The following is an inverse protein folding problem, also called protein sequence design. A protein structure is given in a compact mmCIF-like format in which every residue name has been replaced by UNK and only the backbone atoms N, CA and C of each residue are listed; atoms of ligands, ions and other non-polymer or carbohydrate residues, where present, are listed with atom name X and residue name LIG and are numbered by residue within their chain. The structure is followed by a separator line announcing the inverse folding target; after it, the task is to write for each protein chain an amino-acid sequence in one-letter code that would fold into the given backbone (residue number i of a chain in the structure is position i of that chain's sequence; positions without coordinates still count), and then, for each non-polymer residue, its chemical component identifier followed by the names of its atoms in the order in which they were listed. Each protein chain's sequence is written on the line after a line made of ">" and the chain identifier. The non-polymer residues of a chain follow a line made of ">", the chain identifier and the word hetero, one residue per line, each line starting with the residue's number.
data_IF_037417117408
#
_entry.id   IF_037417117408
#
_cell.length_a   1.000
_cell.length_b   1.000
_cell.length_c   1.000
_cell.angle_alpha   90.00
_cell.angle_beta   90.00
_cell.angle_gamma   90.00
#
_symmetry.space_group_name_H-M   'P 1'
#
loop_
_entity.id
_entity.type
_entity.pdbx_description
1 polymer ?
#
# COMPACT_ATOMS: atom_id res chain seq x y z
N UNK A 1 46.11 -7.19 42.40
CA UNK A 1 45.20 -6.28 43.12
C UNK A 1 44.43 -7.35 41.60
N UNK A 2 43.93 -8.54 41.61
CA UNK A 2 42.83 -9.01 40.65
C UNK A 2 41.48 -8.19 40.89
N UNK A 3 40.73 -7.91 39.76
CA UNK A 3 39.37 -7.94 39.64
C UNK A 3 38.92 -8.61 38.24
N UNK A 4 38.51 -9.46 38.59
CA UNK A 4 37.88 -10.26 37.82
C UNK A 4 36.88 -9.61 36.97
N UNK A 5 36.55 -10.15 35.46
CA UNK A 5 35.45 -9.95 34.45
C UNK A 5 34.50 -10.98 34.58
N UNK A 6 33.42 -10.01 35.52
CA UNK A 6 32.75 -11.08 34.98
C UNK A 6 31.73 -11.92 33.79
N UNK A 7 31.98 -12.30 33.09
CA UNK A 7 31.20 -13.20 31.72
C UNK A 7 29.68 -13.17 31.80
N UNK A 8 29.33 -12.24 31.79
CA UNK A 8 27.73 -11.95 31.81
C UNK A 8 26.64 -11.15 31.38
N UNK A 9 27.71 -10.19 30.26
CA UNK A 9 26.72 -9.32 29.61
C UNK A 9 27.07 -9.49 28.12
N UNK A 10 25.85 -10.64 27.60
CA UNK A 10 25.75 -10.68 26.37
C UNK A 10 24.92 -9.80 26.10
N UNK A 11 25.52 -8.63 25.53
CA UNK A 11 24.91 -7.22 25.01
C UNK A 11 23.81 -7.91 23.53
N UNK A 12 22.70 -8.20 23.70
CA UNK A 12 21.60 -8.35 22.77
C UNK A 12 21.78 -7.14 21.84
N UNK A 13 22.63 -6.92 21.36
CA UNK A 13 22.42 -5.77 19.99
C UNK A 13 20.86 -6.21 19.63
N UNK A 14 19.92 -5.77 19.67
CA UNK A 14 18.50 -5.86 18.83
C UNK A 14 18.68 -5.79 17.48
N UNK A 15 19.14 -6.89 16.80
CA UNK A 15 19.37 -7.10 15.11
C UNK A 15 18.00 -6.70 14.55
N UNK A 16 16.85 -6.41 15.56
CA UNK A 16 15.65 -6.63 14.90
C UNK A 16 15.12 -5.02 14.56
N UNK A 17 16.20 -4.10 14.05
CA UNK A 17 15.92 -2.63 13.69
C UNK A 17 15.54 -2.57 12.10
N UNK A 18 16.12 -3.52 11.76
CA UNK A 18 15.43 -3.77 9.96
C UNK A 18 14.45 -4.99 9.74
N UNK A 19 13.84 -5.82 10.65
CA UNK A 19 13.43 -7.06 10.49
C UNK A 19 11.70 -6.95 10.92
N UNK A 20 11.86 -5.68 11.20
CA UNK A 20 10.30 -5.43 11.57
C UNK A 20 9.05 -5.25 10.36
N UNK A 21 9.58 -4.59 9.10
CA UNK A 21 9.13 -4.17 7.93
C UNK A 21 8.56 -5.02 6.91
N UNK A 22 8.77 -6.86 7.26
CA UNK A 22 8.50 -7.37 6.17
C UNK A 22 6.92 -7.49 6.19
N UNK A 23 6.69 -7.94 4.62
CA UNK A 23 5.28 -8.01 4.59
C UNK A 23 5.02 -9.31 3.43
N UNK A 24 5.00 -10.19 3.85
CA UNK A 24 5.03 -11.33 2.72
C UNK A 24 4.31 -11.21 1.38
N UNK A 25 4.31 -10.74 0.22
CA UNK A 25 3.54 -11.37 -0.86
C UNK A 25 4.38 -11.88 -1.49
N UNK A 26 3.49 -12.12 -3.46
CA UNK A 26 3.46 -13.60 -3.80
C UNK A 26 5.29 -13.21 -4.65
N UNK A 27 5.62 -11.84 -4.89
CA UNK A 27 6.80 -11.52 -5.45
C UNK A 27 8.39 -12.35 -4.14
N UNK A 28 8.01 -12.04 -3.09
CA UNK A 28 8.83 -12.26 -1.73
C UNK A 28 9.10 -13.72 -1.48
N UNK A 29 7.99 -14.07 -2.09
CA UNK A 29 8.16 -15.44 -1.76
C UNK A 29 9.03 -16.73 -2.17
N UNK A 30 9.15 -16.09 -3.66
CA UNK A 30 10.30 -16.49 -4.44
C UNK A 30 11.74 -15.96 -4.27
N UNK A 31 12.33 -15.25 -2.99
CA UNK A 31 13.58 -14.89 -3.09
C UNK A 31 14.07 -15.88 -1.98
N UNK A 32 15.54 -15.78 -2.45
CA UNK A 32 16.53 -16.78 -1.82
C UNK A 32 15.99 -16.31 -0.59
N UNK A 33 16.86 -15.11 0.16
CA UNK A 33 16.32 -14.24 1.65
C UNK A 33 14.86 -13.58 1.28
N UNK A 34 14.33 -13.52 2.48
CA UNK A 34 12.86 -12.68 2.24
C UNK A 34 12.97 -11.50 3.10
N UNK A 35 14.28 -11.59 4.41
CA UNK A 35 14.60 -10.63 5.40
C UNK A 35 14.73 -9.06 4.65
N UNK A 36 14.64 -7.88 5.22
CA UNK A 36 14.84 -7.09 4.70
C UNK A 36 16.31 -6.85 5.50
N UNK A 37 17.10 -6.86 4.38
CA UNK A 37 18.91 -6.23 4.96
C UNK A 37 19.63 -7.85 5.23
N UNK A 38 20.17 -7.62 5.44
CA UNK A 38 21.52 -9.12 5.78
C UNK A 38 21.54 -9.47 7.46
N UNK A 39 21.06 -8.41 8.30
CA UNK A 39 21.13 -9.06 9.64
C UNK A 39 20.47 -10.40 10.26
N UNK A 40 19.17 -10.75 9.53
CA UNK A 40 18.22 -11.46 9.56
C UNK A 40 18.36 -13.05 8.26
N UNK A 41 18.23 -13.98 8.55
CA UNK A 41 18.63 -14.91 7.73
C UNK A 41 17.64 -16.38 7.98
N UNK A 42 16.32 -17.04 7.10
CA UNK A 42 16.44 -18.04 7.63
C UNK A 42 16.87 -19.25 7.91
N UNK A 43 17.01 -20.00 8.79
CA UNK A 43 17.74 -20.80 9.07
C UNK A 43 17.35 -22.27 8.54
N UNK A 44 18.07 -23.57 8.58
CA UNK A 44 17.20 -24.44 8.20
C UNK A 44 16.52 -24.82 6.88
N UNK A 45 16.00 -25.81 6.86
CA UNK A 45 15.19 -26.47 5.09
C UNK A 45 13.86 -25.21 5.17
N UNK A 46 14.12 -24.75 3.77
CA UNK A 46 12.63 -24.09 3.47
C UNK A 46 12.30 -24.36 2.01
N UNK A 47 11.27 -24.59 1.52
CA UNK A 47 10.54 -25.08 0.66
C UNK A 47 9.18 -23.92 0.19
N UNK A 48 9.14 -23.30 -0.80
CA UNK A 48 8.40 -22.21 -1.07
C UNK A 48 7.41 -23.13 -2.10
N UNK A 49 6.07 -23.45 -2.02
CA UNK A 49 5.38 -23.83 -2.93
C UNK A 49 3.91 -23.00 -3.20
N UNK A 50 3.83 -23.08 -4.75
CA UNK A 50 2.98 -21.93 -5.25
C UNK A 50 2.55 -21.90 -6.67
N UNK A 51 1.42 -21.64 -7.12
CA UNK A 51 0.50 -22.03 -8.52
C UNK A 51 0.44 -20.40 -9.26
N UNK A 52 0.55 -20.30 -10.34
CA UNK A 52 0.18 -19.36 -11.21
C UNK A 52 -0.92 -19.70 -12.34
N UNK A 53 -1.93 -19.27 -12.28
CA UNK A 53 -3.03 -19.46 -13.45
C UNK A 53 -2.71 -17.53 -14.35
N UNK A 54 -2.45 -17.91 -15.90
CA UNK A 54 -2.75 -17.09 -16.71
C UNK A 54 -3.10 -17.10 -18.02
N UNK A 55 -4.00 -16.34 -18.29
CA UNK A 55 -5.17 -16.36 -19.29
C UNK A 55 -4.87 -14.80 -20.24
N UNK A 56 -4.58 -15.07 -21.43
CA UNK A 56 -4.06 -14.18 -22.25
C UNK A 56 -4.71 -13.92 -23.40
N UNK A 57 -5.35 -12.79 -23.80
CA UNK A 57 -6.15 -12.34 -24.77
C UNK A 57 -5.86 -11.20 -25.72
N UNK A 58 -6.31 -11.13 -26.88
CA UNK A 58 -5.95 -9.93 -27.30
C UNK A 58 -5.78 -8.74 -26.93
N UNK A 59 -6.51 -7.90 -26.42
CA UNK A 59 -6.38 -7.12 -25.33
C UNK A 59 -6.24 -6.81 -24.11
N UNK A 60 -6.56 -8.11 -23.71
CA UNK A 60 -6.78 -8.54 -21.88
C UNK A 60 -5.97 -9.49 -21.51
N UNK A 61 -5.61 -9.27 -20.21
CA UNK A 61 -5.24 -10.81 -19.34
C UNK A 61 -5.61 -10.55 -18.37
N UNK A 62 -5.74 -11.92 -17.41
CA UNK A 62 -6.00 -12.08 -15.82
C UNK A 62 -4.81 -12.80 -15.63
N UNK A 63 -4.20 -12.58 -14.62
CA UNK A 63 -2.95 -13.68 -13.78
C UNK A 63 -3.85 -13.87 -12.38
N UNK A 64 -3.92 -15.46 -12.30
CA UNK A 64 -4.08 -15.14 -10.37
C UNK A 64 -2.86 -16.39 -9.76
N UNK A 65 -2.23 -15.54 -8.76
CA UNK A 65 -1.30 -15.78 -7.91
C UNK A 65 -1.68 -16.78 -6.09
N UNK A 66 -1.03 -18.01 -5.89
CA UNK A 66 -1.43 -18.11 -4.75
C UNK A 66 -0.36 -18.85 -4.46
N UNK A 67 0.14 -18.74 -2.97
CA UNK A 67 1.33 -19.51 -2.87
C UNK A 67 1.75 -19.53 -1.33
N UNK A 68 2.90 -20.07 -0.75
CA UNK A 68 3.17 -20.02 0.69
C UNK A 68 4.29 -20.98 0.92
N UNK A 69 5.05 -20.56 1.84
CA UNK A 69 6.31 -20.88 1.75
C UNK A 69 6.39 -21.87 3.18
N UNK A 70 7.27 -22.85 3.47
CA UNK A 70 7.18 -23.59 4.79
C UNK A 70 8.59 -23.69 5.32
N UNK A 71 8.84 -23.88 6.60
CA UNK A 71 9.99 -23.63 6.87
C UNK A 71 10.14 -24.81 8.49
N UNK A 72 11.06 -25.46 8.24
CA UNK A 72 11.86 -26.50 8.90
C UNK A 72 11.74 -25.95 10.88
N UNK A 73 12.01 -24.76 11.09
CA UNK A 73 12.28 -24.27 12.02
C UNK A 73 10.82 -23.17 12.57
N UNK A 74 10.44 -23.22 13.69
CA UNK A 74 9.62 -21.45 13.42
C UNK A 74 10.72 -20.32 14.20
N UNK A 75 11.04 -19.14 12.87
CA UNK A 75 12.01 -18.54 12.96
C UNK A 75 11.20 -17.56 13.72
N UNK A 76 11.48 -17.31 15.52
CA UNK A 76 11.43 -16.26 16.24
C UNK A 76 11.57 -14.88 15.68
N UNK A 77 13.07 -14.77 15.01
CA UNK A 77 13.18 -13.20 14.96
C UNK A 77 12.78 -12.73 13.54
N UNK A 78 11.79 -13.34 13.13
CA UNK A 78 10.38 -12.48 12.15
C UNK A 78 9.24 -12.53 12.82
N UNK A 79 9.05 -10.96 12.98
CA UNK A 79 7.71 -10.19 13.77
C UNK A 79 6.28 -11.23 13.34
N UNK A 80 5.57 -11.10 14.48
CA UNK A 80 4.00 -11.86 13.95
C UNK A 80 3.32 -11.27 12.97
N UNK A 81 3.65 -9.57 12.47
CA UNK A 81 2.98 -9.51 11.12
C UNK A 81 3.87 -9.70 9.76
N UNK A 82 5.05 -10.14 10.12
CA UNK A 82 5.50 -10.75 8.75
C UNK A 82 4.78 -11.88 8.19
N UNK A 83 4.20 -12.60 8.55
CA UNK A 83 3.46 -13.87 8.06
C UNK A 83 4.42 -14.69 7.55
N UNK A 84 5.67 -14.78 8.31
CA UNK A 84 7.00 -15.60 8.26
C UNK A 84 7.47 -16.34 9.62
N UNK A 85 7.07 -15.77 10.39
CA UNK A 85 7.32 -16.00 12.03
C UNK A 85 7.04 -17.97 12.22
N UNK A 86 6.15 -18.18 11.59
CA UNK A 86 5.42 -19.63 12.01
C UNK A 86 6.03 -20.62 10.87
N UNK A 87 6.47 -21.65 11.20
CA UNK A 87 6.56 -22.65 10.38
C UNK A 87 6.19 -23.28 9.06
N UNK A 88 4.67 -22.54 8.90
CA UNK A 88 4.30 -22.23 7.26
C UNK A 88 3.66 -20.69 7.70
N UNK A 89 3.99 -20.78 6.22
CA UNK A 89 4.13 -18.90 6.17
C UNK A 89 2.54 -18.59 5.93
N UNK A 90 1.85 -17.16 5.96
CA UNK A 90 0.78 -16.69 5.59
C UNK A 90 0.43 -17.45 3.84
N UNK A 91 -0.73 -17.70 3.73
CA UNK A 91 -1.09 -17.77 2.12
C UNK A 91 -1.12 -16.41 1.54
N UNK A 92 -0.30 -15.87 0.45
CA UNK A 92 -0.19 -15.06 -0.36
C UNK A 92 -1.21 -15.14 -1.41
N UNK A 93 -2.14 -13.98 -2.06
CA UNK A 93 -2.28 -14.10 -3.20
C UNK A 93 -2.82 -12.92 -3.83
N UNK A 94 -2.16 -13.01 -5.45
CA UNK A 94 -1.96 -11.85 -5.86
C UNK A 94 -3.40 -12.47 -7.19
N UNK A 95 -4.13 -11.12 -7.79
CA UNK A 95 -4.89 -11.58 -8.74
C UNK A 95 -4.70 -10.02 -9.20
N UNK A 96 -4.31 -9.90 -10.96
CA UNK A 96 -4.56 -8.71 -11.96
C UNK A 96 -5.38 -9.19 -12.70
N UNK A 97 -6.13 -8.33 -13.42
CA UNK A 97 -7.08 -8.11 -14.40
C UNK A 97 -6.49 -6.58 -15.64
N UNK A 98 -6.50 -6.83 -16.31
CA UNK A 98 -6.78 -6.24 -17.56
C UNK A 98 -7.49 -6.31 -18.68
N UNK A 99 -8.31 -5.41 -18.68
CA UNK A 99 -9.15 -5.53 -19.86
C UNK A 99 -9.09 -4.31 -20.62
N UNK A 100 -9.44 -4.90 -22.03
CA UNK A 100 -9.01 -3.68 -23.53
C UNK A 100 -8.39 -2.66 -23.28
N UNK A 101 -7.23 -2.80 -22.38
CA UNK A 101 -6.26 -1.72 -22.03
C UNK A 101 -7.22 -0.56 -21.39
N UNK A 102 -8.27 -0.17 -20.84
CA UNK A 102 -8.96 0.72 -20.08
C UNK A 102 -8.94 0.44 -18.87
N UNK A 103 -9.21 -0.96 -18.49
CA UNK A 103 -9.56 -1.04 -16.95
C UNK A 103 -8.31 -2.25 -16.35
N UNK A 104 -7.88 -1.96 -15.11
CA UNK A 104 -6.98 -2.48 -14.87
C UNK A 104 -7.54 -2.85 -13.05
N UNK A 105 -7.38 -4.14 -12.49
CA UNK A 105 -8.15 -4.78 -11.14
C UNK A 105 -6.58 -5.57 -11.52
N UNK A 106 -6.26 -4.68 -9.58
CA UNK A 106 -4.87 -5.95 -8.93
C UNK A 106 -5.67 -5.46 -7.30
N UNK A 107 -5.56 -7.09 -7.12
CA UNK A 107 -5.97 -7.31 -5.66
C UNK A 107 -4.51 -8.21 -4.79
N UNK A 108 -4.86 -7.93 -4.06
CA UNK A 108 -3.45 -8.79 -3.19
C UNK A 108 -4.34 -9.24 -1.59
N UNK A 109 -3.88 -10.22 -1.44
CA UNK A 109 -4.42 -11.20 -0.33
C UNK A 109 -3.14 -11.48 0.25
N UNK A 110 -3.58 -11.38 1.85
CA UNK A 110 -2.47 -12.29 2.70
C UNK A 110 -3.45 -13.00 3.91
N UNK A 111 -3.28 -14.31 3.83
CA UNK A 111 -4.26 -14.54 4.82
C UNK A 111 -3.78 -15.82 5.68
N UNK A 112 -3.72 -15.76 6.95
CA UNK A 112 -3.09 -16.42 7.90
C UNK A 112 -4.26 -17.36 8.01
N UNK A 113 -3.74 -19.01 7.96
CA UNK A 113 -4.83 -20.04 8.27
C UNK A 113 -4.59 -20.72 9.61
N UNK A 114 -3.54 -20.89 10.57
CA UNK A 114 -3.35 -20.69 11.87
C UNK A 114 -4.38 -20.14 12.43
N UNK A 115 -4.10 -18.46 12.08
CA UNK A 115 -4.93 -18.09 13.23
C UNK A 115 -6.54 -17.21 12.91
N UNK A 116 -6.65 -17.99 11.38
CA UNK A 116 -8.27 -18.11 10.53
C UNK A 116 -8.09 -16.03 10.77
N UNK A 117 -7.25 -15.46 10.10
CA UNK A 117 -7.16 -14.02 10.08
C UNK A 117 -6.68 -13.57 8.76
N UNK A 118 -8.02 -12.75 8.35
CA UNK A 118 -6.98 -11.96 7.03
C UNK A 118 -6.00 -10.62 7.47
N UNK A 119 -5.10 -11.21 6.89
CA UNK A 119 -4.46 -10.19 7.35
C UNK A 119 -3.81 -8.81 6.78
N UNK A 120 -3.73 -8.87 5.21
CA UNK A 120 -4.36 -8.11 4.12
C UNK A 120 -5.35 -8.13 2.90
N UNK A 121 -5.48 -7.26 3.28
CA UNK A 121 -6.68 -7.44 1.74
C UNK A 121 -6.19 -5.80 1.22
N UNK A 122 -5.62 -5.71 -0.69
CA UNK A 122 -5.38 -4.69 -1.05
C UNK A 122 -5.96 -4.58 -2.25
N UNK A 123 -7.18 -3.90 -2.36
CA UNK A 123 -7.74 -3.89 -4.11
C UNK A 123 -7.59 -2.40 -4.83
N UNK A 124 -7.48 -2.13 -5.55
CA UNK A 124 -6.60 -1.27 -6.58
C UNK A 124 -7.58 -1.62 -8.07
N UNK A 125 -8.26 -0.61 -8.57
CA UNK A 125 -9.09 -0.31 -9.47
C UNK A 125 -8.73 1.16 -10.30
N UNK A 126 -8.07 0.80 -11.54
CA UNK A 126 -7.67 1.82 -12.17
C UNK A 126 -8.81 1.95 -14.00
N UNK A 127 -9.33 2.55 -14.04
CA UNK A 127 -10.30 2.80 -15.17
C UNK A 127 -9.68 4.15 -15.82
N UNK A 128 -9.41 4.10 -17.33
CA UNK A 128 -9.17 5.40 -18.10
C UNK A 128 -9.93 5.02 -19.55
N UNK A 129 -10.33 6.39 -19.91
CA UNK A 129 -11.29 6.02 -21.34
C UNK A 129 -11.51 7.57 -21.99
N UNK A 130 -11.19 8.01 -23.09
CA UNK A 130 -11.67 9.71 -23.50
C UNK A 130 -12.23 10.49 -22.82
N UNK A 131 -13.20 9.86 -21.69
CA UNK A 131 -14.04 11.08 -21.22
C UNK A 131 -13.79 10.58 -19.25
N UNK A 132 -13.14 9.86 -19.34
CA UNK A 132 -13.56 9.14 -17.73
C UNK A 132 -12.02 8.84 -17.35
N UNK A 133 -11.23 9.07 -16.45
CA UNK A 133 -10.35 8.74 -15.57
C UNK A 133 -10.17 8.69 -14.27
N UNK A 134 -10.04 7.95 -13.48
CA UNK A 134 -10.30 7.03 -12.07
C UNK A 134 -9.39 6.22 -11.84
N UNK A 135 -8.94 6.11 -10.09
CA UNK A 135 -8.23 5.24 -9.51
C UNK A 135 -9.42 5.28 -8.13
N UNK A 136 -9.33 3.86 -8.09
CA UNK A 136 -9.93 3.97 -6.73
C UNK A 136 -8.97 2.42 -5.81
N UNK A 137 -8.68 2.81 -4.71
CA UNK A 137 -8.12 1.48 -3.74
C UNK A 137 -8.63 1.37 -2.79
N UNK A 138 -8.89 0.16 -2.35
CA UNK A 138 -9.83 -0.55 -0.67
C UNK A 138 -8.19 -1.01 0.21
N UNK A 139 -7.68 -0.75 0.62
CA UNK A 139 -6.82 -1.67 1.93
C UNK A 139 -7.93 -2.11 2.89
N UNK A 140 -7.25 -3.26 3.81
CA UNK A 140 -7.07 -3.71 4.92
C UNK A 140 -6.37 -3.98 5.46
N UNK A 141 -5.68 -3.58 6.74
CA UNK A 141 -4.48 -4.23 6.83
C UNK A 141 -4.88 -4.70 8.31
N UNK A 142 -4.63 -6.10 9.11
CA UNK A 142 -4.90 -6.37 10.54
C UNK A 142 -3.73 -5.07 11.34
N UNK A 143 -4.35 -4.53 12.61
CA UNK A 143 -3.57 -4.14 13.71
C UNK A 143 -1.76 -4.61 13.99
N UNK A 144 -1.80 -6.40 13.95
CA UNK A 144 -0.60 -6.79 13.87
C UNK A 144 0.08 -6.44 13.29
N UNK A 145 0.13 -6.15 12.04
CA UNK A 145 0.97 -4.96 10.82
C UNK A 145 1.48 -3.82 10.96
N UNK A 146 0.19 -3.48 11.63
CA UNK A 146 0.44 -1.70 11.42
C UNK A 146 0.49 -1.22 12.75
N UNK A 147 0.58 -1.88 13.85
CA UNK A 147 1.44 -1.82 15.48
C UNK A 147 2.65 -1.60 14.98
N UNK A 148 3.11 -1.78 14.50
CA UNK A 148 5.37 -1.37 14.14
C UNK A 148 5.22 0.29 13.55
N UNK A 149 4.05 0.23 13.05
CA UNK A 149 4.27 1.67 12.55
C UNK A 149 2.97 2.64 13.10
N UNK A 150 3.27 3.10 14.28
CA UNK A 150 2.64 3.83 15.25
C UNK A 150 2.03 5.12 14.82
N UNK A 151 2.36 5.31 13.33
CA UNK A 151 2.47 6.62 12.47
C UNK A 151 0.74 7.09 12.18
N UNK A 152 0.03 7.00 12.75
CA UNK A 152 -1.48 7.04 12.39
C UNK A 152 -2.23 6.84 11.01
N UNK A 153 -1.69 5.64 10.23
CA UNK A 153 -2.22 5.69 9.67
C UNK A 153 -2.75 4.58 9.59
N UNK A 154 -4.13 4.99 8.47
CA UNK A 154 -5.94 4.01 8.93
C UNK A 154 -5.19 2.62 8.53
N UNK A 155 -5.77 1.26 9.42
CA UNK A 155 -6.12 -0.03 8.97
C UNK A 155 -6.59 -0.18 7.78
N UNK A 156 -7.64 0.47 7.50
CA UNK A 156 -9.05 0.18 6.65
C UNK A 156 -9.28 1.70 5.79
N UNK A 157 -8.63 1.81 4.68
CA UNK A 157 -9.13 3.27 4.38
C UNK A 157 -9.81 2.71 2.91
N UNK A 158 -10.35 3.39 1.79
CA UNK A 158 -10.46 3.35 0.79
C UNK A 158 -10.30 4.96 0.05
N UNK A 159 -9.81 5.15 -0.57
CA UNK A 159 -9.11 6.52 -1.46
C UNK A 159 -9.07 6.01 -2.93
N UNK A 160 -8.76 7.21 -3.40
CA UNK A 160 -8.97 7.67 -4.81
C UNK A 160 -9.84 8.53 -5.85
N UNK A 161 -9.66 8.90 -7.22
CA UNK A 161 -10.30 9.72 -7.81
C UNK A 161 -10.86 9.54 -8.85
N UNK A 162 -11.59 10.59 -9.07
CA UNK A 162 -12.27 10.29 -10.73
C UNK A 162 -12.34 11.88 -11.44
N UNK A 163 -11.81 11.78 -12.65
CA UNK A 163 -11.68 12.76 -13.65
C UNK A 163 -12.72 12.60 -14.66
N UNK A 164 -13.67 13.56 -15.14
CA UNK A 164 -14.90 13.52 -15.97
C UNK A 164 -14.36 14.63 -16.95
N UNK A 165 -14.37 14.61 -18.05
CA UNK A 165 -14.29 15.40 -19.23
C UNK A 165 -16.01 15.70 -19.59
N UNK A 166 -16.34 16.68 -19.47
CA UNK A 166 -17.20 17.19 -19.78
C UNK A 166 -17.72 17.80 -21.13
N UNK A 167 -16.68 18.36 -21.89
CA UNK A 167 -16.69 18.86 -22.75
C UNK A 167 -14.66 18.54 -23.62
N UNK A 168 -14.85 19.50 -24.36
CA UNK A 168 -13.07 19.66 -24.89
C UNK A 168 -12.09 20.67 -24.17
N UNK A 169 -12.61 21.10 -23.32
CA UNK A 169 -12.00 22.42 -22.37
C UNK A 169 -11.97 21.86 -20.89
N UNK A 170 -13.69 21.76 -20.71
CA UNK A 170 -14.08 21.53 -19.50
C UNK A 170 -13.86 19.97 -18.73
N UNK A 171 -13.33 19.82 -17.68
CA UNK A 171 -13.29 18.75 -16.76
C UNK A 171 -13.59 18.96 -15.52
N UNK A 172 -13.93 18.23 -14.50
CA UNK A 172 -14.72 17.90 -13.48
C UNK A 172 -13.43 17.19 -12.32
N UNK A 173 -13.06 17.00 -11.33
CA UNK A 173 -12.23 16.25 -10.81
C UNK A 173 -12.38 16.03 -9.34
N UNK A 174 -12.51 14.76 -8.71
CA UNK A 174 -13.07 14.76 -7.41
C UNK A 174 -12.10 13.48 -6.69
N UNK A 175 -11.63 13.88 -6.08
CA UNK A 175 -10.86 12.94 -5.04
C UNK A 175 -10.93 13.12 -3.50
N UNK A 176 -11.06 11.86 -2.80
CA UNK A 176 -11.04 11.73 -1.53
C UNK A 176 -10.73 10.57 -1.10
N UNK A 177 -10.13 10.54 0.65
CA UNK A 177 -9.22 9.14 1.21
C UNK A 177 -10.17 9.28 2.47
N UNK A 178 -11.04 7.89 2.79
CA UNK A 178 -11.63 7.59 4.07
C UNK A 178 -11.23 6.86 5.02
N UNK A 179 -11.04 7.08 6.08
CA UNK A 179 -10.69 5.67 6.82
C UNK A 179 -12.41 5.08 7.53
N UNK A 180 -12.09 3.88 7.42
CA UNK A 180 -13.54 2.86 7.70
C UNK A 180 -13.64 2.42 8.88
N UNK A 181 -12.94 2.97 9.92
CA UNK A 181 -12.37 2.51 10.99
C UNK A 181 -13.07 3.15 12.03
N UNK A 182 -12.12 4.60 11.66
CA UNK A 182 -12.34 5.88 12.40
C UNK A 182 -13.76 6.54 11.71
N UNK A 183 -14.76 6.35 10.28
CA UNK A 183 -15.36 6.81 10.13
C UNK A 183 -15.15 8.08 9.39
N UNK A 184 -13.99 8.69 9.42
CA UNK A 184 -13.08 9.98 8.95
C UNK A 184 -13.18 9.91 7.46
N UNK A 185 -13.65 11.59 7.04
CA UNK A 185 -12.75 11.65 5.52
C UNK A 185 -11.73 12.39 6.02
N UNK A 186 -10.07 11.57 5.58
CA UNK A 186 -8.97 12.23 6.11
C UNK A 186 -8.94 13.48 4.78
N UNK A 187 -9.01 13.34 4.05
CA UNK A 187 -9.34 14.42 2.65
C UNK A 187 -10.26 14.23 1.65
N UNK A 188 -10.15 15.50 0.88
CA UNK A 188 -11.47 15.22 -0.02
C UNK A 188 -11.06 17.07 -0.64
N UNK A 189 -11.16 16.12 -1.98
CA UNK A 189 -10.59 17.93 -3.01
C UNK A 189 -12.06 18.02 -3.74
N UNK A 190 -12.31 18.50 -4.68
CA UNK A 190 -13.18 18.83 -5.75
C UNK A 190 -12.89 20.20 -6.94
N UNK A 191 -12.86 19.59 -7.93
CA UNK A 191 -12.16 20.58 -8.97
C UNK A 191 -12.66 21.03 -10.07
N UNK A 192 -13.08 21.97 -10.71
CA UNK A 192 -13.37 21.89 -12.32
C UNK A 192 -12.24 22.41 -12.96
N UNK A 193 -12.16 22.05 -14.08
CA UNK A 193 -10.51 22.78 -14.81
C UNK A 193 -11.30 22.74 -16.31
N UNK A 194 -10.60 24.21 -16.38
CA UNK A 194 -11.02 24.79 -17.89
C UNK A 194 -9.11 24.52 -18.33
N UNK A 195 -9.50 23.91 -19.62
CA UNK A 195 -8.09 24.07 -20.04
C UNK A 195 -7.96 23.99 -21.38
N UNK A 196 -7.23 24.63 -22.12
CA UNK A 196 -7.04 25.33 -23.86
C UNK A 196 -6.00 25.40 -24.17
N UNK A 197 -5.13 25.83 -25.35
CA UNK A 197 -3.82 25.32 -25.53
C UNK A 197 -2.89 26.71 -25.47
N UNK A 198 -2.90 27.12 -23.83
CA UNK A 198 -2.43 28.33 -23.22
C UNK A 198 -2.55 27.97 -22.36
N UNK A 199 -3.66 27.74 -21.50
CA UNK A 199 -3.63 28.19 -20.33
C UNK A 199 -4.57 26.93 -19.62
N UNK A 200 -4.10 26.93 -17.91
CA UNK A 200 -4.91 26.14 -17.45
C UNK A 200 -5.42 26.45 -16.48
N UNK A 201 -6.94 26.63 -16.35
CA UNK A 201 -7.46 27.56 -14.88
C UNK A 201 -7.69 26.31 -14.10
N UNK A 202 -7.62 25.98 -12.89
CA UNK A 202 -8.59 25.26 -11.89
C UNK A 202 -8.92 26.38 -10.87
N UNK A 203 -10.27 25.66 -10.57
CA UNK A 203 -11.18 26.35 -9.12
C UNK A 203 -10.94 24.98 -8.14
N UNK A 204 -10.76 25.28 -7.19
CA UNK A 204 -10.92 23.66 -6.30
C UNK A 204 -11.36 24.08 -5.35
N UNK A 205 -11.91 23.13 -4.16
CA UNK A 205 -12.50 23.33 -3.01
C UNK A 205 -11.38 22.02 -2.72
N UNK A 206 -10.59 22.37 -1.39
CA UNK A 206 -9.99 21.13 -0.50
C UNK A 206 -10.53 21.22 0.85
N UNK A 207 -10.35 19.87 1.39
CA UNK A 207 -10.44 19.91 2.75
C UNK A 207 -9.44 18.83 3.46
N UNK A 208 -8.95 18.94 4.26
CA UNK A 208 -8.08 17.90 5.16
C UNK A 208 -8.43 18.07 5.84
N UNK A 209 -8.42 16.39 6.79
CA UNK A 209 -8.53 16.34 7.90
C UNK A 209 -7.59 15.50 8.95
N UNK A 210 -6.52 16.14 9.49
CA UNK A 210 -5.66 15.89 10.13
C UNK A 210 -5.54 15.36 11.54
N UNK A 211 -5.76 13.84 11.75
CA UNK A 211 -6.60 13.36 13.49
C UNK A 211 -4.79 12.72 13.53
N UNK A 212 -3.93 13.09 13.73
CA UNK A 212 -2.63 12.82 14.01
C UNK A 212 -2.88 12.35 15.98
N UNK A 213 -3.11 10.58 15.59
CA UNK A 213 -3.01 10.14 17.09
C UNK A 213 -1.79 9.93 17.77
N UNK A 214 -0.73 11.21 17.83
CA UNK A 214 0.18 11.20 18.24
C UNK A 214 0.37 12.46 18.97
N UNK A 215 1.08 11.67 20.57
CA UNK A 215 1.56 13.00 21.28
C UNK A 215 1.57 14.50 21.19
N UNK A 216 1.40 15.04 20.15
CA UNK A 216 1.53 16.59 19.99
C UNK A 216 0.37 16.66 19.12
N UNK A 217 -0.39 17.31 19.78
CA UNK A 217 -1.56 17.42 18.50
C UNK A 217 -1.51 19.45 17.96
N UNK A 218 -0.41 19.58 17.24
CA UNK A 218 -0.72 20.38 16.62
C UNK A 218 -0.84 20.82 15.19
N UNK A 219 -1.83 19.94 14.51
CA UNK A 219 -2.28 19.61 12.88
C UNK A 219 -3.88 20.15 13.16
N UNK A 220 -4.18 21.32 12.66
CA UNK A 220 -5.48 21.85 12.87
C UNK A 220 -5.73 21.61 11.79
N UNK A 221 -7.23 20.59 11.23
CA UNK A 221 -8.33 19.95 9.75
C UNK A 221 -8.17 22.04 9.12
N UNK A 222 -8.00 21.30 8.17
CA UNK A 222 -7.73 22.95 7.24
C UNK A 222 -8.55 22.84 5.76
N UNK A 223 -9.47 23.77 5.28
CA UNK A 223 -10.63 23.47 4.37
C UNK A 223 -10.41 24.83 3.84
N UNK A 224 -10.44 25.12 2.22
CA UNK A 224 -10.00 26.15 1.57
C UNK A 224 -10.44 26.07 0.13
N UNK A 225 -11.08 27.07 -0.20
CA UNK A 225 -11.17 27.50 -1.96
C UNK A 225 -9.42 28.01 -2.39
N UNK A 226 -9.44 27.26 -3.60
CA UNK A 226 -8.47 28.07 -4.17
C UNK A 226 -8.63 28.04 -5.64
N UNK A 227 -7.49 28.52 -6.08
CA UNK A 227 -7.84 29.23 -7.54
C UNK A 227 -6.14 28.54 -8.47
N UNK A 228 -6.11 27.84 -9.40
CA UNK A 228 -4.63 27.34 -10.15
C UNK A 228 -4.89 28.13 -11.50
N UNK A 229 -3.88 29.01 -11.39
CA UNK A 229 -3.53 29.22 -13.14
C UNK A 229 -2.04 28.93 -13.40
N UNK A 230 -2.27 28.46 -14.57
CA UNK A 230 -0.69 27.96 -15.49
C UNK A 230 -0.77 28.38 -16.51
N UNK A 231 0.25 28.90 -17.08
CA UNK A 231 0.13 29.20 -18.77
C UNK A 231 1.32 28.62 -19.19
N UNK A 232 0.99 27.52 -20.03
CA UNK A 232 1.67 26.39 -20.81
C UNK A 232 2.42 27.18 -21.90
N UNK A 233 2.18 27.76 -22.44
CA UNK A 233 3.02 28.33 -23.57
C UNK A 233 4.10 29.45 -22.96
N UNK A 234 4.43 29.94 -21.99
CA UNK A 234 5.55 30.78 -21.78
C UNK A 234 7.06 30.17 -21.67
N UNK A 235 6.94 28.82 -22.18
CA UNK A 235 7.98 27.99 -22.00
C UNK A 235 8.89 28.09 -23.22
N UNK A 236 8.14 27.85 -24.30
CA UNK A 236 8.59 27.89 -26.30
C UNK A 236 8.90 29.17 -26.62
N UNK A 237 10.14 29.61 -25.92
CA UNK A 237 10.97 30.64 -26.55
C UNK A 237 11.37 29.48 -27.65
N UNK A 238 12.02 29.23 -28.78
CA UNK A 238 12.37 29.26 -29.67
C UNK A 238 13.81 28.55 -30.07
#
# INVERSE_FOLDING_TARGET
>A
MITSINPTEINYLSTQQDGQDIDLTGSLLWQSNKSTGFDLWESGLRADIGASLIADARNSSAQLFIGRSYAENSENDFSEGSGLSNKKSDIVSNLELDINKNLSIVTRVRYDDNENKLRRLDSSLNYRSKYINTNLRYYRLNSSINSNFNNGAPNQEVNGDINIKISKNWSLGYSAARDIDLKIMRNQRFSVKFNDDCTLVEVFYAKNNFNSASFTNVTRNTSGLGIRISLLTLGSMN
#
